data_IF_282814724777
#
_entry.id   IF_282814724777
#
_cell.length_a   1.000
_cell.length_b   1.000
_cell.length_c   1.000
_cell.angle_alpha   90.00
_cell.angle_beta   90.00
_cell.angle_gamma   90.00
#
_symmetry.space_group_name_H-M   'P 1'
#
loop_
_entity.id
_entity.type
_entity.pdbx_description
1 polymer ?
#
# COMPACT_ATOMS: atom_id res chain seq x y z
N UNK A 1 -12.62 -10.31 -23.43
CA UNK A 1 -13.76 -9.33 -22.96
C UNK A 1 -13.61 -7.93 -23.97
N UNK A 2 -13.24 -7.24 -24.56
CA UNK A 2 -13.31 -6.30 -25.73
C UNK A 2 -13.14 -5.38 -24.90
N UNK A 3 -12.65 -4.98 -23.67
CA UNK A 3 -12.88 -3.87 -22.84
C UNK A 3 -11.74 -3.01 -23.49
N UNK A 4 -11.21 -2.22 -23.06
CA UNK A 4 -10.00 -1.05 -23.21
C UNK A 4 -9.53 -0.49 -21.89
N UNK A 5 -8.82 -0.44 -21.18
CA UNK A 5 -8.29 0.42 -20.33
C UNK A 5 -7.38 1.84 -20.41
N UNK A 6 -7.55 2.81 -19.97
CA UNK A 6 -7.13 3.79 -20.26
C UNK A 6 -6.72 3.83 -18.66
N UNK A 7 -5.08 4.29 -18.77
CA UNK A 7 -4.00 4.40 -17.14
C UNK A 7 -3.76 5.58 -17.50
N UNK A 8 -4.08 6.51 -15.83
CA UNK A 8 -3.45 7.68 -15.96
C UNK A 8 -3.47 7.88 -14.28
N UNK A 9 -1.91 8.56 -13.99
CA UNK A 9 -1.39 8.83 -12.73
C UNK A 9 -0.58 10.03 -12.50
N UNK A 10 -0.83 10.83 -11.80
CA UNK A 10 0.08 12.17 -11.01
C UNK A 10 1.75 10.96 -11.13
N UNK A 11 2.85 11.87 -11.25
CA UNK A 11 3.82 11.77 -11.47
C UNK A 11 4.64 11.84 -9.95
N UNK A 12 3.73 12.50 -9.03
CA UNK A 12 3.94 12.05 -7.32
C UNK A 12 2.86 12.23 -6.87
N UNK A 13 3.53 12.37 -5.75
CA UNK A 13 1.62 12.03 -4.47
C UNK A 13 1.18 13.65 -4.39
N UNK A 14 0.48 13.88 -5.19
CA UNK A 14 -0.62 15.32 -5.51
C UNK A 14 -1.89 15.00 -6.03
N UNK A 15 -2.45 15.59 -4.61
CA UNK A 15 -4.11 15.25 -4.70
C UNK A 15 -4.50 16.11 -5.82
N UNK A 16 -4.10 17.65 -6.32
CA UNK A 16 -4.83 18.25 -7.14
C UNK A 16 -4.79 17.40 -8.55
N UNK A 17 -2.94 17.30 -8.64
CA UNK A 17 -3.17 16.86 -10.28
C UNK A 17 -4.28 15.59 -10.46
N UNK A 18 -4.38 14.31 -9.29
CA UNK A 18 -4.84 13.47 -9.37
C UNK A 18 -6.61 13.56 -9.27
N UNK A 19 -7.21 14.54 -9.07
CA UNK A 19 -8.69 15.15 -9.30
C UNK A 19 -8.42 15.64 -10.61
N UNK A 20 -8.01 16.55 -11.08
CA UNK A 20 -7.42 17.02 -12.42
C UNK A 20 -7.60 16.00 -13.27
N UNK A 21 -7.04 14.49 -13.06
CA UNK A 21 -6.92 13.15 -14.01
C UNK A 21 -8.42 12.66 -13.77
N UNK A 22 -8.79 12.30 -12.81
CA UNK A 22 -10.74 12.36 -12.44
C UNK A 22 -11.14 12.73 -13.44
N UNK A 23 -10.97 14.12 -13.33
CA UNK A 23 -12.17 15.24 -13.78
C UNK A 23 -11.52 14.85 -15.72
N UNK A 24 -10.63 14.80 -15.87
CA UNK A 24 -10.27 14.63 -17.25
C UNK A 24 -11.02 13.23 -17.76
N UNK A 25 -10.53 12.20 -16.96
CA UNK A 25 -11.27 10.67 -17.16
C UNK A 25 -13.19 10.68 -17.73
N UNK A 26 -13.80 11.48 -16.46
CA UNK A 26 -15.39 11.12 -16.66
C UNK A 26 -15.78 12.12 -17.80
N UNK A 27 -15.10 13.27 -17.83
CA UNK A 27 -15.48 14.45 -19.45
C UNK A 27 -15.28 13.72 -20.23
N UNK A 28 -14.58 12.37 -20.89
CA UNK A 28 -14.96 11.07 -21.52
C UNK A 28 -15.73 10.51 -21.60
N UNK A 29 -16.79 10.24 -20.50
CA UNK A 29 -18.08 9.31 -20.22
C UNK A 29 -17.43 7.67 -20.81
N UNK A 30 -16.44 7.43 -20.02
CA UNK A 30 -16.32 5.93 -19.97
C UNK A 30 -17.43 4.93 -19.30
N UNK A 31 -17.05 3.73 -19.94
CA UNK A 31 -18.39 2.67 -19.41
C UNK A 31 -17.63 2.25 -17.46
N UNK A 32 -16.79 2.74 -17.17
CA UNK A 32 -16.29 2.54 -15.88
C UNK A 32 -15.34 3.32 -15.52
N UNK A 33 -15.20 3.51 -14.57
CA UNK A 33 -14.01 4.38 -13.68
C UNK A 33 -13.19 3.44 -12.53
N UNK A 34 -11.99 3.44 -12.47
CA UNK A 34 -10.84 2.74 -11.65
C UNK A 34 -10.06 3.52 -10.77
N UNK A 35 -10.07 3.71 -9.63
CA UNK A 35 -9.75 5.41 -8.81
C UNK A 35 -9.07 4.72 -7.52
N UNK A 36 -7.72 4.87 -7.53
CA UNK A 36 -7.25 4.64 -5.92
C UNK A 36 -7.76 6.37 -4.94
N UNK A 37 -8.32 6.32 -3.90
CA UNK A 37 -8.64 7.37 -3.01
C UNK A 37 -7.85 7.22 -1.88
N UNK A 38 -6.46 7.82 -1.69
CA UNK A 38 -5.52 8.07 -0.76
C UNK A 38 -6.24 9.34 -0.20
N UNK A 39 -6.66 10.59 -0.30
CA UNK A 39 -7.63 11.28 0.94
C UNK A 39 -9.23 11.91 -0.16
N UNK A 40 -9.57 10.90 0.56
CA UNK A 40 -11.57 11.13 0.10
C UNK A 40 -11.78 12.86 0.28
N UNK A 41 -11.56 13.64 0.99
CA UNK A 41 -11.77 15.03 1.18
C UNK A 41 -11.24 15.64 -0.40
N UNK A 42 -10.32 15.49 -0.63
CA UNK A 42 -9.78 16.13 -1.13
C UNK A 42 -10.04 15.48 -3.14
N UNK A 43 -10.83 14.28 -3.33
CA UNK A 43 -11.05 13.94 -4.37
C UNK A 43 -12.57 14.14 -4.85
N UNK A 44 -13.34 14.18 -3.22
CA UNK A 44 -14.73 13.93 -3.33
C UNK A 44 -15.61 14.54 -4.23
N UNK A 45 -15.59 16.18 -4.37
CA UNK A 45 -16.23 16.35 -5.80
C UNK A 45 -15.96 15.65 -6.77
N UNK A 46 -14.51 15.51 -7.77
CA UNK A 46 -14.39 14.65 -8.45
C UNK A 46 -15.25 13.20 -8.64
N UNK A 47 -15.01 12.90 -7.76
CA UNK A 47 -16.04 11.06 -7.63
C UNK A 47 -17.58 11.74 -7.48
N UNK A 48 -17.70 12.74 -7.08
CA UNK A 48 -19.59 13.17 -6.99
C UNK A 48 -19.74 13.02 -8.49
N UNK A 49 -18.54 13.78 -9.19
CA UNK A 49 -19.09 14.41 -10.86
C UNK A 49 -18.84 13.09 -11.29
N UNK A 50 -18.18 12.21 -11.01
CA UNK A 50 -18.41 10.98 -12.06
C UNK A 50 -19.91 10.07 -11.68
N UNK A 51 -20.27 10.14 -10.25
CA UNK A 51 -21.47 9.52 -9.96
C UNK A 51 -22.94 9.86 -10.59
N UNK A 52 -22.52 11.36 -10.48
CA UNK A 52 -23.60 12.36 -11.50
C UNK A 52 -24.03 11.86 -12.86
N UNK A 53 -23.04 11.83 -13.68
CA UNK A 53 -22.66 11.01 -14.37
C UNK A 53 -22.87 9.87 -14.81
N UNK A 54 -23.09 9.35 -13.94
CA UNK A 54 -23.82 7.97 -14.07
C UNK A 54 -22.89 6.62 -14.43
N UNK A 55 -21.77 7.03 -14.05
CA UNK A 55 -20.16 6.67 -14.54
C UNK A 55 -20.10 5.88 -12.77
N UNK A 56 -20.19 3.80 -13.27
CA UNK A 56 -19.64 2.94 -11.83
C UNK A 56 -18.25 3.28 -11.44
N UNK A 57 -18.11 3.16 -10.55
CA UNK A 57 -16.80 3.53 -9.64
C UNK A 57 -16.28 1.73 -9.13
N UNK A 58 -14.97 1.68 -9.21
CA UNK A 58 -14.64 0.67 -8.32
C UNK A 58 -13.18 1.30 -7.72
N UNK A 59 -13.16 1.21 -6.84
CA UNK A 59 -11.67 1.98 -5.86
C UNK A 59 -10.91 0.55 -5.97
N UNK A 60 -9.41 0.94 -5.69
CA UNK A 60 -8.80 -0.11 -5.86
C UNK A 60 -7.76 0.82 -4.89
N UNK A 61 -6.39 -0.38 -4.04
CA UNK A 61 -5.66 0.54 -3.30
C UNK A 61 -5.78 1.17 -1.81
N UNK A 62 -5.68 2.44 -2.13
CA UNK A 62 -6.44 3.26 -1.32
C UNK A 62 -7.97 3.49 -0.96
N UNK A 63 -8.77 3.89 -0.32
CA UNK A 63 -10.39 3.89 -0.04
C UNK A 63 -11.56 2.55 0.07
N UNK A 64 -10.54 1.64 1.01
CA UNK A 64 -11.72 0.96 1.21
C UNK A 64 -12.61 1.22 2.04
N UNK A 65 -12.21 2.25 3.53
CA UNK A 65 -12.56 3.14 4.02
C UNK A 65 -14.15 4.00 3.30
N UNK A 66 -13.74 4.52 2.52
CA UNK A 66 -15.09 5.09 1.77
C UNK A 66 -15.25 5.34 0.47
N UNK A 67 -15.23 3.48 0.05
CA UNK A 67 -15.77 3.33 -1.04
C UNK A 67 -17.61 3.01 -1.50
N UNK A 68 -18.23 3.46 0.21
CA UNK A 68 -19.49 3.11 0.08
C UNK A 68 -20.06 4.49 0.38
N UNK A 69 -19.21 5.40 0.86
CA UNK A 69 -19.69 7.00 0.87
C UNK A 69 -19.59 7.55 -0.54
N UNK A 70 -18.73 6.80 -1.21
CA UNK A 70 -17.98 7.40 -2.87
C UNK A 70 -19.54 7.12 -3.59
N UNK A 71 -19.58 6.06 -3.36
CA UNK A 71 -21.13 5.33 -4.09
C UNK A 71 -20.33 4.66 -5.60
N UNK A 72 -18.99 3.65 -4.89
CA UNK A 72 -18.64 2.69 -5.55
C UNK A 72 -19.07 1.43 -5.66
N UNK A 73 -19.11 0.57 -6.39
CA UNK A 73 -19.82 -1.04 -6.55
C UNK A 73 -19.12 -1.88 -5.41
N UNK A 74 -17.77 -1.44 -5.46
CA UNK A 74 -16.52 -2.45 -4.73
C UNK A 74 -15.71 -1.77 -4.19
N UNK A 75 -14.93 -2.06 -3.52
CA UNK A 75 -13.28 -1.71 -2.75
C UNK A 75 -12.30 -2.79 -3.73
N UNK A 76 -11.83 -3.26 -4.56
CA UNK A 76 -10.60 -4.36 -4.92
C UNK A 76 -9.47 -3.84 -4.10
N UNK A 77 -8.66 -4.16 -3.06
CA UNK A 77 -7.64 -3.83 -2.11
C UNK A 77 -7.58 -4.42 -0.92
N UNK A 78 -6.61 -4.18 -0.10
CA UNK A 78 -6.87 -4.82 1.23
C UNK A 78 -7.20 -3.98 2.04
N UNK A 79 -7.59 -4.54 3.43
CA UNK A 79 -8.08 -3.51 4.59
C UNK A 79 -6.59 -3.03 5.25
N UNK A 80 -6.00 -2.12 5.06
CA UNK A 80 -5.07 -1.56 5.25
C UNK A 80 -4.74 -1.44 6.66
N UNK A 81 -5.70 -1.42 7.69
CA UNK A 81 -5.73 -1.27 9.42
C UNK A 81 -5.57 -3.30 9.28
N UNK A 82 -6.28 -3.94 8.99
CA UNK A 82 -5.95 -5.60 9.36
C UNK A 82 -4.57 -5.84 8.57
N UNK A 83 -3.89 -5.25 7.39
CA UNK A 83 -2.78 -5.41 7.08
C UNK A 83 -1.56 -4.92 7.90
N UNK A 84 -1.87 -3.50 8.67
CA UNK A 84 -1.28 -3.28 9.50
C UNK A 84 -1.09 -4.39 10.62
N UNK A 85 -2.22 -4.60 11.58
CA UNK A 85 -2.07 -5.47 12.34
C UNK A 85 -1.51 -6.87 12.00
N UNK A 86 -1.45 -7.07 11.10
CA UNK A 86 -0.75 -8.32 10.14
C UNK A 86 1.03 -7.94 10.51
N UNK A 87 1.40 -6.86 10.04
CA UNK A 87 2.55 -6.88 10.21
C UNK A 87 3.25 -6.68 11.51
N UNK A 88 2.46 -5.93 12.19
CA UNK A 88 3.23 -5.65 13.54
C UNK A 88 3.00 -6.93 14.28
N UNK A 89 1.54 -7.73 14.59
CA UNK A 89 1.83 -8.80 15.37
C UNK A 89 3.23 -10.17 14.90
N UNK A 90 3.39 -10.37 13.15
CA UNK A 90 4.16 -10.60 13.19
C UNK A 90 5.59 -10.19 13.57
N UNK A 91 6.16 -8.85 13.33
CA UNK A 91 7.08 -8.79 13.56
C UNK A 91 6.94 -8.47 15.57
N UNK A 92 6.20 -8.67 16.06
CA UNK A 92 6.17 -8.86 17.51
C UNK A 92 6.60 -10.69 17.40
N UNK A 93 5.85 -11.18 16.62
CA UNK A 93 5.92 -12.68 17.21
C UNK A 93 7.28 -13.22 16.99
N UNK A 94 8.11 -12.85 16.30
CA UNK A 94 9.41 -12.55 15.60
C UNK A 94 10.61 -12.28 16.33
N UNK A 95 9.65 -11.50 17.90
CA UNK A 95 10.43 -10.29 18.72
C UNK A 95 10.74 -8.85 18.87
N UNK A 96 10.42 -8.65 17.79
CA UNK A 96 10.43 -6.67 17.87
C UNK A 96 9.60 -6.66 19.22
N UNK A 97 9.97 -5.50 19.81
CA UNK A 97 9.29 -4.71 20.44
C UNK A 97 9.90 -3.13 20.60
N UNK A 98 10.38 -2.46 20.20
CA UNK A 98 10.28 -1.02 19.43
C UNK A 98 10.62 -0.64 18.27
N UNK A 99 9.64 -0.60 17.80
CA UNK A 99 9.25 -0.56 16.24
C UNK A 99 9.20 1.21 15.61
N UNK A 100 10.08 1.61 14.49
CA UNK A 100 9.46 2.42 14.25
C UNK A 100 9.11 2.32 12.57
N UNK A 101 8.09 2.89 12.60
CA UNK A 101 6.89 2.93 11.59
C UNK A 101 7.37 3.99 9.79
N UNK A 102 7.79 3.40 9.25
CA UNK A 102 8.31 4.80 7.91
C UNK A 102 7.18 5.43 6.97
N UNK A 103 6.73 6.48 6.87
CA UNK A 103 5.40 6.68 6.42
C UNK A 103 6.38 7.62 5.58
N UNK A 104 6.00 7.73 4.47
CA UNK A 104 6.96 8.33 3.21
C UNK A 104 6.02 9.33 2.28
N UNK A 105 4.89 9.23 2.18
CA UNK A 105 3.30 10.08 2.60
C UNK A 105 2.50 10.57 2.83
N UNK A 106 3.29 11.66 3.63
CA UNK A 106 2.16 11.98 4.75
C UNK A 106 0.58 12.44 4.12
N UNK A 107 -0.27 12.52 4.53
CA UNK A 107 -1.79 12.67 4.59
C UNK A 107 -2.56 11.56 3.30
N UNK A 108 -1.64 10.48 3.31
CA UNK A 108 -2.13 8.95 2.87
C UNK A 108 -2.87 8.39 4.04
N UNK A 109 -4.28 8.38 3.82
CA UNK A 109 -4.94 7.84 4.77
C UNK A 109 -4.61 6.16 5.08
N UNK A 110 -4.71 5.27 4.21
CA UNK A 110 -4.09 3.97 3.81
C UNK A 110 -2.61 3.53 4.40
N UNK A 111 -1.84 4.51 4.41
CA UNK A 111 -0.57 4.40 4.83
C UNK A 111 -0.48 4.90 6.31
N UNK A 112 -1.31 5.54 6.53
CA UNK A 112 -1.80 5.93 8.48
C UNK A 112 -2.44 4.95 9.19
N UNK A 113 -3.09 4.20 8.30
CA UNK A 113 -3.97 3.06 8.85
C UNK A 113 -3.08 1.70 9.18
N UNK A 114 -2.19 1.85 8.03
CA UNK A 114 -1.03 0.43 7.97
C UNK A 114 -0.06 0.76 9.69
N UNK A 115 0.25 2.16 9.38
CA UNK A 115 0.74 2.24 10.93
C UNK A 115 0.25 2.44 12.36
N UNK A 116 -1.10 2.67 12.09
CA UNK A 116 -1.89 2.53 13.12
C UNK A 116 -2.51 0.99 13.39
N UNK A 117 -2.63 0.49 12.89
CA UNK A 117 -2.63 -1.14 13.26
C UNK A 117 -1.43 -1.94 13.77
N UNK A 118 -0.55 -1.36 12.77
CA UNK A 118 0.57 -2.24 13.45
C UNK A 118 0.67 -1.88 14.86
N UNK A 119 0.96 -0.69 15.09
CA UNK A 119 0.98 0.11 16.06
C UNK A 119 0.27 -0.49 17.45
N UNK A 120 -1.12 -0.76 17.29
CA UNK A 120 -1.91 -2.07 17.79
C UNK A 120 -1.76 -3.00 17.99
N UNK A 121 -1.04 -3.82 17.59
CA UNK A 121 -0.97 -5.26 17.42
C UNK A 121 0.52 -5.14 18.16
N UNK A 122 1.23 -4.14 18.14
CA UNK A 122 3.17 -4.20 18.89
C UNK A 122 2.62 -3.95 20.13
N UNK A 123 1.93 -3.01 20.27
CA UNK A 123 1.27 -2.39 21.95
C UNK A 123 0.37 -3.80 22.64
N UNK A 124 -0.46 -3.98 21.98
CA UNK A 124 -0.90 -5.88 22.68
C UNK A 124 0.01 -6.27 23.03
N UNK A 125 0.81 -6.87 22.35
CA UNK A 125 2.69 -7.78 22.67
C UNK A 125 3.37 -7.05 23.86
N UNK A 126 2.77 -5.91 24.41
CA UNK A 126 3.55 -4.87 25.23
C UNK A 126 4.96 -4.29 24.81
N UNK A 127 4.88 -4.09 23.20
CA UNK A 127 5.97 -3.03 22.76
C UNK A 127 5.03 -1.90 22.51
N UNK A 128 5.86 -1.22 21.91
CA UNK A 128 5.48 0.52 21.58
C UNK A 128 6.47 0.21 19.88
N UNK A 129 5.39 1.64 19.45
CA UNK A 129 5.73 2.09 17.89
C UNK A 129 5.63 3.50 17.27
N UNK A 130 6.67 4.03 16.83
CA UNK A 130 6.70 5.57 16.86
C UNK A 130 6.69 5.48 14.99
N UNK A 131 5.65 6.63 14.48
CA UNK A 131 5.58 7.08 12.80
C UNK A 131 6.81 8.17 12.59
N UNK A 132 7.54 7.70 11.97
CA UNK A 132 8.63 8.53 11.41
C UNK A 132 8.22 9.11 9.81
N UNK A 133 8.10 10.46 9.53
CA UNK A 133 7.54 10.46 8.48
C UNK A 133 8.96 10.98 7.49
N UNK A 134 9.03 10.55 6.68
CA UNK A 134 9.87 11.13 5.49
C UNK A 134 9.75 11.71 4.42
N UNK A 135 10.42 12.02 3.27
CA UNK A 135 9.98 12.14 1.64
C UNK A 135 10.32 11.62 1.34
N UNK A 136 9.01 11.17 0.09
CA UNK A 136 8.70 10.43 -0.78
C UNK A 136 10.26 10.50 -2.15
N UNK A 137 10.48 11.99 -2.18
CA UNK A 137 10.94 12.40 -3.46
C UNK A 137 12.51 12.61 -3.37
N UNK A 138 13.19 12.53 -1.82
CA UNK A 138 14.45 12.66 -1.18
C UNK A 138 14.61 10.98 -0.49
N UNK A 139 15.33 9.92 -1.11
CA UNK A 139 15.73 9.11 -0.45
C UNK A 139 16.68 9.11 -0.01
N UNK A 140 17.73 10.18 -0.22
CA UNK A 140 18.98 10.61 0.79
C UNK A 140 18.96 10.87 1.74
N UNK A 141 17.76 12.03 2.00
CA UNK A 141 17.17 12.92 3.62
C UNK A 141 16.37 11.65 4.33
N UNK A 142 15.69 10.64 3.30
CA UNK A 142 15.06 9.45 4.23
C UNK A 142 16.11 8.42 5.26
N UNK A 143 16.96 8.36 4.41
CA UNK A 143 17.87 7.38 4.86
C UNK A 143 18.70 8.36 5.86
N UNK A 144 19.12 9.30 5.62
CA UNK A 144 20.19 9.83 6.85
C UNK A 144 18.73 10.29 8.33
N UNK A 145 17.11 10.11 8.11
CA UNK A 145 16.31 10.72 9.09
C UNK A 145 16.40 9.51 9.59
N UNK A 146 16.29 8.24 8.86
CA UNK A 146 16.29 6.69 9.51
C UNK A 146 17.65 6.43 10.22
N UNK A 147 18.53 6.80 10.04
CA UNK A 147 19.91 6.37 10.54
C UNK A 147 20.18 7.29 11.86
N UNK A 148 19.53 7.87 11.91
CA UNK A 148 19.58 9.53 12.74
C UNK A 148 18.61 9.09 14.31
N UNK A 149 17.77 8.34 13.59
CA UNK A 149 17.01 7.78 15.06
C UNK A 149 17.28 6.27 15.50
N UNK A 150 17.89 5.47 14.30
CA UNK A 150 18.37 4.29 14.63
C UNK A 150 19.33 4.81 15.78
N UNK A 151 20.13 5.65 15.78
CA UNK A 151 21.45 6.05 16.50
C UNK A 151 21.07 6.99 18.19
N UNK A 152 19.59 7.57 17.76
CA UNK A 152 19.46 8.56 18.84
C UNK A 152 18.82 7.29 19.75
N UNK A 153 18.24 6.24 19.31
CA UNK A 153 17.57 4.62 20.13
C UNK A 153 18.06 3.91 19.82
N UNK A 154 19.16 3.40 20.76
CA UNK A 154 19.24 2.32 20.31
C UNK A 154 18.91 1.06 21.03
N UNK A 155 17.20 1.12 21.42
CA UNK A 155 16.56 0.06 21.61
C UNK A 155 15.86 0.02 20.84
N UNK A 156 15.33 0.54 19.19
CA UNK A 156 14.95 -0.12 18.32
C UNK A 156 15.81 -1.26 17.39
N UNK A 157 14.45 -1.78 17.49
CA UNK A 157 14.10 -3.20 17.29
C UNK A 157 13.84 -3.90 15.91
N UNK A 158 12.96 -3.03 15.47
CA UNK A 158 12.49 -3.05 14.51
C UNK A 158 12.22 -1.60 13.37
N UNK A 159 12.04 -1.99 12.17
CA UNK A 159 11.47 -1.08 11.52
C UNK A 159 10.39 -1.33 10.03
N UNK A 160 9.21 -1.14 10.23
CA UNK A 160 8.55 -0.99 9.18
C UNK A 160 8.25 -0.18 7.93
N UNK A 161 8.29 -0.58 6.68
CA UNK A 161 8.50 0.63 5.72
C UNK A 161 7.00 0.20 5.20
N UNK A 162 6.29 1.36 4.15
CA UNK A 162 5.19 1.22 3.99
C UNK A 162 5.03 1.08 2.61
N UNK A 163 5.79 0.62 1.95
CA UNK A 163 6.07 0.39 0.46
C UNK A 163 8.14 0.52 -0.15
N UNK A 164 8.27 -0.16 -1.18
CA UNK A 164 9.78 0.32 -1.63
C UNK A 164 10.45 1.14 -1.58
N UNK A 165 9.81 2.41 -2.04
CA UNK A 165 10.06 3.78 -1.31
C UNK A 165 10.81 4.09 -0.10
N UNK A 166 10.03 3.57 0.87
CA UNK A 166 10.86 3.83 2.31
C UNK A 166 11.51 2.60 2.73
N UNK A 167 11.26 1.05 2.00
CA UNK A 167 12.12 0.23 2.63
C UNK A 167 13.47 -0.04 1.58
N UNK A 168 13.75 0.72 0.78
CA UNK A 168 15.42 1.09 0.26
C UNK A 168 16.05 1.97 1.31
N UNK A 169 15.75 3.04 1.55
CA UNK A 169 16.42 4.38 2.84
C UNK A 169 16.24 3.37 3.88
N UNK A 170 15.35 2.62 4.59
CA UNK A 170 15.61 1.57 5.50
C UNK A 170 16.58 0.74 5.80
N UNK A 171 16.82 -0.30 4.41
CA UNK A 171 17.51 -0.91 4.60
C UNK A 171 19.49 -0.75 4.14
N UNK A 172 19.34 1.13 3.49
CA UNK A 172 20.16 1.14 3.49
C UNK A 172 21.10 2.26 4.56
N UNK A 173 19.80 2.54 5.73
CA UNK A 173 20.08 2.98 6.71
C UNK A 173 20.87 1.86 7.84
N UNK A 174 20.20 1.37 8.05
CA UNK A 174 20.72 -0.21 8.60
C UNK A 174 21.47 -1.11 7.92
N UNK A 175 22.29 -1.39 6.86
CA UNK A 175 23.66 -1.74 6.11
C UNK A 175 24.44 -0.48 6.52
N UNK A 176 24.04 0.90 6.43
CA UNK A 176 25.23 1.83 6.90
C UNK A 176 25.73 1.64 8.64
N UNK A 177 24.86 1.77 9.20
CA UNK A 177 24.90 1.17 10.57
C UNK A 177 25.21 -0.06 11.02
N UNK A 178 25.58 -1.35 10.31
CA UNK A 178 26.14 -2.70 10.26
C UNK A 178 24.86 -2.93 11.34
N UNK A 179 23.66 -2.77 11.75
CA UNK A 179 22.31 -3.65 11.73
C UNK A 179 21.62 -4.50 11.07
N UNK A 180 22.23 -4.36 9.79
CA UNK A 180 21.10 -5.58 8.75
C UNK A 180 21.16 -6.83 9.75
N UNK A 181 19.93 -7.32 9.47
CA UNK A 181 19.66 -8.71 10.11
C UNK A 181 20.02 -8.88 11.63
N UNK A 182 20.19 -7.73 11.85
CA UNK A 182 20.27 -7.51 13.32
C UNK A 182 19.06 -6.83 14.08
N UNK A 183 18.25 -5.62 13.32
CA UNK A 183 17.17 -5.22 13.50
C UNK A 183 16.25 -5.45 12.56
N UNK A 184 14.79 -6.00 12.85
CA UNK A 184 14.12 -6.42 11.57
C UNK A 184 13.80 -5.11 10.73
N UNK A 185 13.38 -5.47 9.69
CA UNK A 185 12.84 -4.83 8.67
C UNK A 185 12.17 -5.71 8.08
N UNK A 186 11.00 -4.96 7.95
CA UNK A 186 9.62 -5.53 7.26
C UNK A 186 9.12 -4.81 6.33
N UNK A 187 8.14 -4.38 5.68
CA UNK A 187 7.97 -3.59 4.48
C UNK A 187 6.36 -4.03 3.84
N UNK A 188 5.66 -3.14 3.27
CA UNK A 188 4.60 -3.66 2.40
C UNK A 188 5.12 -3.64 1.00
N UNK A 189 4.16 -4.02 0.01
CA UNK A 189 4.84 -4.25 -1.63
C UNK A 189 6.16 -4.82 -1.76
N UNK A 190 6.05 -5.23 -3.09
CA UNK A 190 7.18 -5.76 -3.24
C UNK A 190 7.69 -5.73 -4.60
N UNK A 191 8.44 -5.45 -4.67
CA UNK A 191 9.68 -5.45 -6.05
C UNK A 191 10.98 -6.26 -5.90
N UNK A 192 11.27 -6.37 -7.41
CA UNK A 192 13.01 -7.02 -7.24
C UNK A 192 13.60 -6.66 -5.96
N UNK A 193 14.50 -5.84 -5.43
CA UNK A 193 15.80 -5.34 -4.78
C UNK A 193 14.82 -5.76 -2.93
N UNK A 194 12.86 -5.96 -2.74
CA UNK A 194 12.40 -6.52 -1.83
C UNK A 194 12.85 -7.48 -1.59
N UNK A 195 12.71 -7.81 -2.56
CA UNK A 195 12.42 -9.88 -2.74
C UNK A 195 14.05 -10.56 -2.05
N UNK A 196 14.90 -9.74 -2.94
CA UNK A 196 16.31 -10.04 -3.02
C UNK A 196 16.79 -9.82 -1.03
N UNK A 197 16.89 -9.23 -1.15
CA UNK A 197 16.92 -8.58 0.72
C UNK A 197 15.86 -9.54 1.17
N UNK A 198 14.79 -9.93 1.27
CA UNK A 198 14.29 -10.71 2.22
C UNK A 198 14.71 -12.74 1.70
N UNK A 199 15.30 -12.75 0.40
CA UNK A 199 16.58 -13.79 0.21
C UNK A 199 17.80 -13.56 0.58
N UNK A 200 18.09 -12.64 1.21
CA UNK A 200 19.71 -12.75 1.37
C UNK A 200 19.01 -12.32 3.53
N UNK A 201 18.01 -12.26 3.66
CA UNK A 201 17.67 -12.16 5.46
C UNK A 201 18.07 -10.92 6.09
N UNK A 202 18.32 -9.57 5.05
CA UNK A 202 18.65 -8.27 5.12
C UNK A 202 16.90 -8.13 5.60
N UNK A 203 15.99 -8.60 5.21
CA UNK A 203 14.63 -7.95 4.73
C UNK A 203 14.02 -9.54 5.89
N UNK A 204 12.88 -9.19 6.83
CA UNK A 204 12.04 -10.16 7.36
C UNK A 204 10.95 -11.16 6.60
N UNK A 205 10.19 -9.63 6.46
CA UNK A 205 9.35 -9.91 5.45
C UNK A 205 8.45 -8.76 4.60
N UNK A 206 7.35 -9.02 3.38
CA UNK A 206 6.97 -7.75 3.04
C UNK A 206 5.53 -8.48 3.03
N UNK A 207 4.39 -7.13 2.85
CA UNK A 207 3.35 -7.96 2.88
C UNK A 207 2.98 -7.26 1.77
N UNK A 208 2.34 -8.06 0.70
CA UNK A 208 2.02 -8.53 -0.84
C UNK A 208 0.18 -8.09 -0.73
N UNK A 209 -0.14 -6.86 -1.57
CA UNK A 209 -1.56 -6.87 -1.55
C UNK A 209 -2.22 -7.32 -2.91
N UNK A 210 -0.98 -7.79 -3.47
CA UNK A 210 -1.05 -8.51 -5.20
C UNK A 210 -1.92 -7.19 -6.15
N UNK A 211 -1.19 -6.57 -6.18
CA UNK A 211 -1.32 -5.07 -7.20
C UNK A 211 -1.70 -5.10 -8.85
N UNK A 212 -1.70 -6.76 -9.04
CA UNK A 212 -1.62 -7.31 -10.41
C UNK A 212 -3.32 -7.80 -10.33
N UNK A 213 -4.04 -8.03 -9.44
CA UNK A 213 -5.29 -8.63 -9.38
C UNK A 213 -6.25 -7.60 -9.24
N UNK A 214 -5.64 -6.25 -8.30
CA UNK A 214 -6.01 -4.57 -8.32
C UNK A 214 -6.19 -3.61 -9.61
N UNK A 215 -5.59 -4.64 -10.38
CA UNK A 215 -5.42 -3.95 -11.51
C UNK A 215 -6.65 -4.81 -12.82
N UNK A 216 -6.77 -6.01 -12.42
CA UNK A 216 -6.86 -7.01 -13.61
C UNK A 216 -8.61 -6.96 -13.24
N UNK A 217 -8.96 -7.30 -11.84
CA UNK A 217 -10.57 -7.52 -11.32
C UNK A 217 -11.55 -7.01 -11.50
N UNK A 218 -11.20 -5.20 -11.84
CA UNK A 218 -11.80 -4.14 -11.72
C UNK A 218 -12.53 -3.81 -13.20
N UNK A 219 -11.42 -4.30 -14.19
CA UNK A 219 -11.78 -4.53 -15.35
C UNK A 219 -12.72 -5.65 -15.80
N UNK A 220 -12.48 -6.21 -15.44
CA UNK A 220 -13.47 -7.26 -15.24
C UNK A 220 -14.66 -7.18 -14.62
N UNK A 221 -14.97 -7.22 -14.16
CA UNK A 221 -16.10 -6.48 -12.82
C UNK A 221 -17.32 -5.63 -13.38
N UNK A 222 -16.28 -4.61 -14.27
CA UNK A 222 -16.46 -3.35 -14.82
C UNK A 222 -17.27 -3.59 -16.29
N UNK A 223 -16.75 -4.30 -17.23
CA UNK A 223 -17.18 -5.16 -18.20
C UNK A 223 -18.41 -6.00 -17.62
N UNK A 224 -18.14 -6.99 -16.90
CA UNK A 224 -19.73 -7.46 -16.74
C UNK A 224 -21.05 -6.95 -16.24
N UNK A 225 -20.69 -5.74 -15.38
CA UNK A 225 -21.48 -4.68 -15.25
C UNK A 225 -22.24 -4.05 -16.49
N UNK A 226 -21.28 -3.96 -17.18
CA UNK A 226 -21.66 -3.09 -18.41
C UNK A 226 -22.51 -3.50 -19.23
N UNK A 227 -21.98 -5.24 -19.60
CA UNK A 227 -22.95 -5.57 -20.45
C UNK A 227 -24.11 -6.79 -19.83
N UNK A 228 -23.69 -7.21 -18.44
CA UNK A 228 -24.80 -8.30 -17.85
C UNK A 228 -25.52 -7.70 -16.35
N UNK A 229 -25.09 -6.40 -16.43
CA UNK A 229 -25.51 -5.97 -14.98
C UNK A 229 -25.36 -6.48 -14.15
N UNK A 230 -24.21 -7.60 -13.55
CA UNK A 230 -24.01 -8.03 -12.56
C UNK A 230 -22.75 -7.09 -11.51
N UNK A 231 -23.29 -7.69 -10.61
CA UNK A 231 -22.51 -7.16 -8.86
C UNK A 231 -21.39 -8.17 -8.58
N UNK A 232 -20.74 -7.29 -7.73
CA UNK A 232 -19.66 -8.41 -6.90
C UNK A 232 -19.80 -8.10 -5.59
N UNK A 233 -19.20 -8.43 -4.77
CA UNK A 233 -18.74 -8.35 -3.46
C UNK A 233 -19.59 -8.01 -2.17
N UNK A 234 -21.02 -7.88 -2.72
CA UNK A 234 -22.49 -8.14 -2.09
C UNK A 234 -22.27 -7.20 -0.78
N UNK A 235 -21.71 -5.71 -1.39
CA UNK A 235 -21.48 -4.55 -0.54
C UNK A 235 -20.49 -5.23 0.50
N UNK A 236 -19.82 -5.73 0.29
CA UNK A 236 -18.33 -6.13 0.61
C UNK A 236 -17.17 -5.99 -0.20
N UNK A 237 -15.93 -5.31 0.71
CA UNK A 237 -14.16 -4.97 -0.75
C UNK A 237 -13.77 -6.67 -0.85
N UNK A 238 -13.74 -6.53 -2.27
CA UNK A 238 -12.44 -8.07 -2.90
C UNK A 238 -12.01 -8.27 -2.21
N UNK A 239 -10.96 -8.28 -1.07
CA UNK A 239 -9.83 -8.50 -0.41
C UNK A 239 -8.76 -9.10 -1.28
N UNK A 240 -7.84 -8.61 -2.08
CA UNK A 240 -6.53 -9.10 -2.70
C UNK A 240 -5.44 -9.30 -1.77
N UNK A 241 -5.35 -9.14 -0.57
CA UNK A 241 -4.08 -9.20 0.56
C UNK A 241 -4.98 -8.79 2.16
N UNK A 242 -4.03 -9.33 3.27
CA UNK A 242 -2.67 -8.76 2.90
C UNK A 242 -2.09 -10.61 2.45
N UNK A 243 -1.20 -10.41 1.53
CA UNK A 243 -0.56 -11.86 1.65
C UNK A 243 1.31 -11.27 2.18
N UNK A 244 2.26 -12.65 2.72
CA UNK A 244 2.93 -12.69 3.46
C UNK A 244 4.72 -12.88 2.22
N UNK A 245 5.35 -12.21 1.59
CA UNK A 245 6.50 -13.18 1.39
C UNK A 245 7.55 -12.84 2.08
N UNK A 246 7.84 -14.14 2.49
CA UNK A 246 8.98 -14.42 3.55
C UNK A 246 10.12 -15.20 2.91
N UNK A 247 11.33 -15.19 3.11
CA UNK A 247 12.71 -16.66 2.77
C UNK A 247 12.18 -17.58 2.39
N UNK A 248 10.59 -18.43 2.76
CA UNK A 248 10.08 -19.21 2.16
C UNK A 248 9.48 -19.36 0.77
N UNK A 249 9.18 -18.63 0.50
CA UNK A 249 8.55 -18.28 -0.76
C UNK A 249 8.96 -17.00 -2.10
N UNK A 250 9.93 -16.30 -1.10
CA UNK A 250 10.59 -15.37 -2.23
C UNK A 250 10.98 -15.67 -3.85
N UNK A 251 11.66 -16.90 -3.62
CA UNK A 251 12.46 -17.41 -4.12
C UNK A 251 11.45 -17.54 -5.50
N UNK A 252 9.81 -17.99 -5.34
CA UNK A 252 8.77 -18.37 -6.24
C UNK A 252 8.23 -16.96 -6.88
N UNK A 253 8.36 -16.07 -6.10
CA UNK A 253 7.40 -15.13 -6.32
C UNK A 253 8.45 -14.03 -7.26
N UNK A 254 9.80 -14.41 -6.88
CA UNK A 254 10.43 -13.18 -8.11
C UNK A 254 10.52 -12.97 -9.40
N UNK A 255 10.44 -14.39 -9.75
CA UNK A 255 10.15 -14.52 -11.66
C UNK A 255 8.30 -13.17 -11.37
N UNK A 256 7.60 -13.98 -10.90
CA UNK A 256 6.47 -13.39 -10.74
C UNK A 256 6.66 -11.93 -10.95
N UNK A 257 7.23 -11.34 -10.03
CA UNK A 257 6.89 -9.95 -9.67
C UNK A 257 7.36 -9.18 -10.71
N UNK A 258 8.80 -9.73 -11.01
CA UNK A 258 9.58 -9.36 -12.71
C UNK A 258 8.74 -9.32 -14.05
N UNK A 259 7.84 -10.10 -14.24
CA UNK A 259 7.03 -10.19 -14.58
C UNK A 259 5.68 -9.60 -15.00
N UNK A 260 5.56 -8.64 -13.85
CA UNK A 260 4.63 -7.76 -13.46
C UNK A 260 3.06 -8.54 -13.26
N UNK A 261 3.27 -9.91 -12.95
CA UNK A 261 2.17 -11.10 -12.43
C UNK A 261 1.57 -11.03 -11.24
N UNK A 262 2.42 -10.01 -9.99
CA UNK A 262 2.32 -10.50 -8.38
C UNK A 262 2.47 -9.07 -8.23
#
# INVERSE_FOLDING_TARGET
MGATANYSAPDTFDMVAMAQLIDAAVAKNPDGLVVSVPDFPALQDSLAAANEAGIPIITVNSGSDNYQEIGALTHVGQDETVAGRGAGARMAEDGATKVICINQEVGNAGLDARCNGAKEAIEEAGGSLEVVQVDLNDAAGAQSTIESTLQADAEIDGVLALGPTGAGPALAALQGLNKAGDVQLATFDINTEVIDAIAAGDMSFAIDQQQYLQGYLPIVFLTLNKQNLNTVGGGQPILTGPGFVTADNAEQIKELAAAGTR
#
